data_IF_061146143770
#
_entry.id   IF_061146143770
#
_cell.length_a   1.000
_cell.length_b   1.000
_cell.length_c   1.000
_cell.angle_alpha   90.00
_cell.angle_beta   90.00
_cell.angle_gamma   90.00
#
_symmetry.space_group_name_H-M   'P 1'
#
loop_
_entity.id
_entity.type
_entity.pdbx_description
1 polymer ?
#
# COMPACT_ATOMS: atom_id res chain seq x y z
N UNK A 1 23.34 -3.97 -1.94
CA UNK A 1 22.93 -3.80 -2.00
C UNK A 1 22.24 -4.53 -2.32
N UNK A 2 22.61 -4.45 -2.92
CA UNK A 2 21.86 -5.00 -3.09
C UNK A 2 20.82 -6.31 -2.51
N UNK A 3 20.53 -6.52 -2.74
CA UNK A 3 19.95 -7.52 -2.53
C UNK A 3 18.72 -7.40 -1.62
N UNK A 4 18.32 -6.18 -1.50
CA UNK A 4 17.89 -5.61 -0.61
C UNK A 4 16.30 -4.68 -1.38
N UNK A 5 16.48 -4.94 -2.53
CA UNK A 5 15.33 -4.02 -2.85
C UNK A 5 13.67 -4.48 -2.87
N UNK A 6 12.87 -4.04 -2.58
CA UNK A 6 11.95 -4.00 -1.73
C UNK A 6 10.67 -4.07 -2.97
N UNK A 7 9.81 -4.73 -3.32
CA UNK A 7 8.60 -4.29 -3.80
C UNK A 7 7.51 -3.72 -3.56
N UNK A 8 7.24 -2.49 -3.64
CA UNK A 8 6.09 -2.09 -3.41
C UNK A 8 4.82 -1.99 -4.52
N UNK A 9 3.42 -1.90 -4.14
CA UNK A 9 2.32 -2.12 -5.41
C UNK A 9 1.79 -1.10 -4.49
N UNK A 10 1.62 0.25 -5.57
CA UNK A 10 0.62 0.90 -5.82
C UNK A 10 -0.93 0.68 -6.41
N UNK A 11 -1.31 0.58 -5.26
CA UNK A 11 -3.11 0.45 -6.05
C UNK A 11 -3.91 1.83 -5.48
N UNK A 12 -4.35 2.55 -6.22
CA UNK A 12 -4.83 4.04 -6.48
C UNK A 12 -5.25 4.40 -8.22
N UNK A 13 -6.69 4.30 -8.35
CA UNK A 13 -7.05 4.88 -9.48
C UNK A 13 -6.93 5.88 -10.25
N UNK A 14 -6.32 6.91 -9.25
CA UNK A 14 -5.53 8.10 -9.50
C UNK A 14 -3.66 8.19 -10.35
N UNK A 15 -3.52 8.48 -11.33
CA UNK A 15 -2.25 8.23 -12.02
C UNK A 15 -1.23 8.79 -11.62
N UNK A 16 -1.37 10.25 -11.39
CA UNK A 16 -0.36 11.43 -10.30
C UNK A 16 0.01 10.91 -9.12
N UNK A 17 -1.22 10.66 -8.06
CA UNK A 17 -0.78 9.73 -6.89
C UNK A 17 0.33 8.44 -7.41
N UNK A 18 -0.36 8.01 -8.29
CA UNK A 18 0.55 6.52 -8.34
C UNK A 18 2.27 7.11 -8.67
N UNK A 19 1.65 8.08 -9.58
CA UNK A 19 3.46 8.42 -10.14
C UNK A 19 4.13 9.27 -8.85
N UNK A 20 3.38 10.14 -8.06
CA UNK A 20 4.18 10.73 -6.67
C UNK A 20 4.67 9.28 -5.89
N UNK A 21 3.49 8.40 -5.63
CA UNK A 21 4.72 7.16 -4.83
C UNK A 21 6.31 6.71 -5.61
N UNK A 22 5.55 6.26 -6.99
CA UNK A 22 6.63 5.41 -7.54
C UNK A 22 7.98 6.37 -7.55
N UNK A 23 7.55 7.63 -7.83
CA UNK A 23 9.28 8.28 -8.00
C UNK A 23 9.93 8.58 -6.97
N UNK A 24 9.02 8.79 -5.55
CA UNK A 24 9.76 8.89 -4.12
C UNK A 24 10.22 8.02 -3.74
N UNK A 25 9.44 6.61 -4.27
CA UNK A 25 9.94 5.35 -3.45
C UNK A 25 11.11 4.38 -4.18
N UNK A 26 11.00 5.04 -5.51
CA UNK A 26 12.02 4.42 -6.53
C UNK A 26 13.50 5.18 -6.15
N UNK A 27 13.80 6.30 -5.34
CA UNK A 27 14.82 7.12 -5.19
C UNK A 27 15.24 6.70 -3.60
N UNK A 28 14.10 5.39 -2.72
CA UNK A 28 14.85 5.25 -1.87
C UNK A 28 15.16 4.30 -2.19
N UNK A 29 15.36 3.29 -3.02
CA UNK A 29 15.90 2.13 -3.63
C UNK A 29 14.18 1.16 -4.05
N UNK A 30 13.04 1.40 -3.59
CA UNK A 30 11.98 0.19 -3.93
C UNK A 30 12.09 -0.09 -5.50
N UNK A 31 11.26 -1.11 -5.91
CA UNK A 31 10.85 -1.26 -6.76
C UNK A 31 9.32 -1.26 -7.14
N UNK A 32 8.96 -0.45 -7.76
CA UNK A 32 7.56 -0.17 -7.35
C UNK A 32 6.77 -0.63 -8.70
N UNK A 33 5.64 -1.40 -8.66
CA UNK A 33 4.23 -1.72 -9.59
C UNK A 33 3.52 -0.86 -9.08
N UNK A 34 2.59 -0.67 -9.75
CA UNK A 34 1.29 0.25 -10.05
C UNK A 34 -0.17 -0.57 -10.73
N UNK A 35 -0.99 -0.66 -9.87
CA UNK A 35 -1.97 -0.55 -10.58
C UNK A 35 -3.34 0.03 -10.19
N UNK A 36 -4.29 0.70 -11.22
CA UNK A 36 -5.12 1.42 -11.27
C UNK A 36 -6.20 0.78 -11.20
N UNK A 37 -6.56 -0.30 -11.16
CA UNK A 37 -8.08 -1.43 -11.06
C UNK A 37 -7.59 -2.33 -9.91
N UNK A 38 -8.83 -2.51 -9.45
CA UNK A 38 -8.97 -3.99 -8.14
C UNK A 38 -8.18 -5.24 -9.39
N UNK A 39 -9.10 -5.45 -10.52
CA UNK A 39 -8.36 -6.74 -11.42
C UNK A 39 -6.98 -6.69 -11.59
N UNK A 40 -6.40 -5.74 -11.68
CA UNK A 40 -4.92 -5.46 -11.78
C UNK A 40 -4.34 -5.49 -10.95
N UNK A 41 -4.34 -4.68 -9.71
CA UNK A 41 -3.57 -5.19 -8.53
C UNK A 41 -4.25 -6.73 -8.27
N UNK A 42 -5.22 -7.63 -7.95
CA UNK A 42 -5.26 -8.90 -7.74
C UNK A 42 -4.26 -9.87 -8.85
N UNK A 43 -4.48 -9.44 -9.76
CA UNK A 43 -3.34 -9.82 -10.84
C UNK A 43 -1.73 -10.06 -10.35
N UNK A 44 -1.52 -8.76 -10.37
CA UNK A 44 0.09 -8.89 -9.72
C UNK A 44 0.65 -9.31 -8.22
N UNK A 45 -0.86 -8.98 -7.30
CA UNK A 45 -0.21 -10.06 -5.94
C UNK A 45 -0.47 -11.67 -5.87
N UNK A 46 -0.91 -11.84 -7.26
CA UNK A 46 -0.85 -13.93 -7.45
C UNK A 46 0.28 -14.06 -8.22
N UNK A 47 1.03 -12.90 -9.05
CA UNK A 47 1.79 -13.50 -9.73
C UNK A 47 3.56 -13.02 -9.43
N UNK A 48 3.76 -11.72 -8.66
CA UNK A 48 5.22 -10.79 -8.56
C UNK A 48 5.14 -11.30 -6.52
N UNK A 49 6.16 -10.79 -6.45
CA UNK A 49 6.68 -11.07 -4.82
C UNK A 49 6.45 -9.08 -4.54
N UNK A 50 5.56 -9.43 -3.99
CA UNK A 50 5.27 -8.21 -3.23
C UNK A 50 5.60 -7.84 -1.91
N UNK A 51 6.38 -6.93 -1.27
CA UNK A 51 6.18 -6.98 0.51
C UNK A 51 5.52 -5.60 0.65
N UNK A 52 5.69 -5.03 0.32
CA UNK A 52 4.23 -3.98 0.21
C UNK A 52 3.27 -3.20 -0.46
N UNK A 53 2.00 -3.48 -0.14
CA UNK A 53 0.92 -3.34 -0.74
C UNK A 53 0.32 -1.90 -0.06
N UNK A 54 0.43 -0.28 -0.91
CA UNK A 54 -0.09 0.72 -0.87
C UNK A 54 -1.61 0.84 -1.60
N UNK A 55 -2.72 1.01 -0.86
CA UNK A 55 -3.82 0.49 -0.75
C UNK A 55 -5.05 1.42 -0.68
N UNK A 56 -5.31 1.79 -1.87
CA UNK A 56 -6.34 3.07 -1.82
C UNK A 56 -8.07 2.12 -1.49
N UNK A 57 -8.78 2.68 -0.64
CA UNK A 57 -9.80 1.97 -0.42
C UNK A 57 -10.90 1.69 -1.26
N UNK A 58 -10.97 3.02 -2.15
CA UNK A 58 -11.62 3.27 -3.48
C UNK A 58 -10.77 3.24 -4.82
N UNK A 59 -10.78 2.16 -5.62
CA UNK A 59 -10.38 1.92 -6.80
C UNK A 59 -11.14 2.28 -8.39
N UNK A 60 -11.12 3.30 -8.41
CA UNK A 60 -12.14 3.14 -9.70
C UNK A 60 -13.31 3.18 -9.34
N UNK A 61 -13.98 2.05 -9.62
CA UNK A 61 -15.26 1.69 -9.95
C UNK A 61 -15.48 0.41 -8.51
N UNK A 62 -14.03 0.24 -7.56
CA UNK A 62 -13.98 -1.16 -7.39
C UNK A 62 -13.63 -0.85 -5.77
N UNK A 63 -13.34 -1.86 -5.06
CA UNK A 63 -13.66 -1.41 -3.29
C UNK A 63 -12.14 -2.16 -3.40
N UNK A 64 -11.04 -1.52 -2.81
CA UNK A 64 -9.68 -1.98 -2.24
C UNK A 64 -9.96 -2.94 -1.05
N UNK A 65 -11.00 -3.24 -0.55
CA UNK A 65 -10.87 -4.13 0.22
C UNK A 65 -10.66 -5.76 -0.68
N UNK A 66 -11.49 -5.67 -1.49
CA UNK A 66 -11.20 -6.93 -2.64
C UNK A 66 -10.03 -7.51 -3.07
N UNK A 67 -9.11 -6.48 -3.19
CA UNK A 67 -6.70 -6.07 -2.95
C UNK A 67 -7.00 -7.19 -1.53
N UNK A 68 -7.09 -6.83 -0.47
CA UNK A 68 -7.22 -6.86 1.19
C UNK A 68 -7.26 -8.30 1.06
N UNK A 69 -8.35 -8.74 0.73
CA UNK A 69 -9.45 -10.07 0.77
C UNK A 69 -8.04 -11.06 -0.24
N UNK A 70 -7.77 -10.68 -1.03
CA UNK A 70 -7.17 -11.66 -1.55
C UNK A 70 -5.74 -11.41 -1.14
N UNK A 71 -4.76 -10.54 -0.73
CA UNK A 71 -3.47 -11.04 0.15
C UNK A 71 -4.12 -11.81 1.20
N UNK A 72 -5.25 -12.06 1.82
CA UNK A 72 -5.23 -12.65 2.82
C UNK A 72 -5.30 -13.97 2.63
N UNK A 73 -6.46 -14.35 1.25
CA UNK A 73 -6.56 -15.74 1.02
C UNK A 73 -5.33 -16.13 0.42
N UNK A 74 -4.44 -15.63 0.11
CA UNK A 74 -2.97 -16.12 -0.76
C UNK A 74 -2.09 -16.16 0.56
N UNK A 75 -2.22 -15.63 1.70
CA UNK A 75 -1.71 -15.79 2.59
C UNK A 75 -0.16 -15.46 2.12
N UNK A 76 0.21 -14.18 1.69
CA UNK A 76 0.92 -13.43 1.15
C UNK A 76 1.81 -12.91 2.62
N UNK A 77 3.04 -12.75 2.58
CA UNK A 77 3.74 -12.07 4.01
C UNK A 77 3.97 -10.73 3.27
N UNK A 78 3.03 -10.24 2.44
CA UNK A 78 3.03 -8.40 2.59
C UNK A 78 2.48 -7.71 3.47
N UNK A 79 3.16 -6.78 3.34
CA UNK A 79 2.63 -5.37 4.52
C UNK A 79 1.32 -4.92 3.96
N UNK A 80 0.53 -4.46 4.27
CA UNK A 80 -0.47 -3.60 4.00
C UNK A 80 -0.73 -2.29 4.39
N UNK A 81 -0.65 -1.81 3.79
CA UNK A 81 -1.05 0.34 4.47
C UNK A 81 -2.13 1.05 3.31
N UNK A 82 -3.40 0.66 4.03
CA UNK A 82 -4.46 1.75 3.46
C UNK A 82 -4.10 3.02 3.04
N UNK A 83 -4.62 3.63 1.87
CA UNK A 83 -4.41 4.81 1.56
C UNK A 83 -5.67 5.29 1.92
N UNK A 84 -6.05 6.55 2.41
CA UNK A 84 -7.50 7.23 3.01
C UNK A 84 -7.83 8.24 2.97
N UNK A 85 -9.16 8.82 2.70
CA UNK A 85 -9.19 9.90 3.22
C UNK A 85 -9.75 9.85 4.96
N UNK A 86 -9.91 11.20 5.64
CA UNK A 86 -10.13 10.69 7.03
C UNK A 86 -11.75 9.90 6.63
N UNK A 87 -11.54 8.92 7.97
CA UNK A 87 -12.89 8.15 8.59
C UNK A 87 -13.71 6.99 7.38
N UNK A 88 -12.68 6.92 6.43
CA UNK A 88 -12.67 5.53 5.69
C UNK A 88 -12.80 4.71 5.97
N UNK A 89 -11.95 4.53 6.47
CA UNK A 89 -11.26 2.95 7.22
C UNK A 89 -11.80 2.71 8.52
N UNK A 90 -12.90 1.74 8.40
CA UNK A 90 -13.46 1.15 9.56
C UNK A 90 -12.28 0.36 10.84
N UNK A 91 -12.79 0.64 12.23
CA UNK A 91 -12.06 -0.34 12.51
C UNK A 91 -11.85 -1.76 11.93
N UNK A 92 -12.96 -2.57 12.02
CA UNK A 92 -12.13 -3.75 11.62
C UNK A 92 -11.91 -4.16 10.31
N UNK A 93 -11.12 -2.78 9.35
CA UNK A 93 -10.46 -3.09 8.82
C UNK A 93 -9.18 -2.99 9.55
N UNK A 94 -8.96 -1.69 10.45
CA UNK A 94 -7.24 -1.50 10.90
C UNK A 94 -6.52 -2.45 11.62
N UNK A 95 -8.26 -3.67 11.66
CA UNK A 95 -6.95 -4.86 12.54
C UNK A 95 -6.76 -5.79 11.37
N UNK A 96 -6.73 -5.58 9.94
CA UNK A 96 -6.65 -6.59 8.95
C UNK A 96 -5.56 -5.98 8.39
N UNK A 97 -5.20 -4.84 8.69
CA UNK A 97 -3.83 -4.17 7.84
C UNK A 97 -2.94 -3.87 8.62
N UNK A 98 -1.54 -3.15 8.15
CA UNK A 98 -0.35 -2.93 8.45
C UNK A 98 -0.51 -1.26 9.41
N UNK A 99 -0.95 -0.62 8.34
CA UNK A 99 -0.83 0.51 8.63
C UNK A 99 -2.01 1.28 7.91
N UNK A 100 -2.00 2.41 8.47
CA UNK A 100 -3.61 3.52 7.72
C UNK A 100 -2.48 4.99 7.37
N UNK A 101 -2.34 5.33 6.41
CA UNK A 101 -1.50 6.53 5.66
C UNK A 101 -3.08 7.38 4.61
N UNK A 102 -3.09 8.63 6.05
CA UNK A 102 -4.49 9.65 5.51
C UNK A 102 -3.80 10.43 4.42
N UNK A 103 -4.74 11.16 3.35
CA UNK A 103 -4.33 11.83 2.55
C UNK A 103 -5.06 13.10 2.98
N UNK A 104 -4.29 13.90 2.40
CA UNK A 104 -2.97 14.01 1.79
C UNK A 104 -1.39 13.14 2.51
N UNK A 105 -0.89 13.26 2.18
CA UNK A 105 0.20 12.54 3.37
C UNK A 105 1.73 13.35 2.72
N UNK A 106 2.43 13.74 3.84
CA UNK A 106 4.11 14.26 3.29
C UNK A 106 4.53 12.98 3.28
N UNK A 107 5.61 13.17 2.27
CA UNK A 107 6.61 12.30 2.02
C UNK A 107 7.32 11.51 2.71
N UNK A 108 6.96 12.33 4.01
CA UNK A 108 8.30 11.11 4.74
C UNK A 108 7.32 9.81 5.50
N UNK A 109 5.81 10.70 5.66
CA UNK A 109 4.83 9.82 6.15
C UNK A 109 4.78 8.63 5.22
N UNK A 110 4.84 8.57 3.87
CA UNK A 110 4.94 7.46 3.00
C UNK A 110 5.91 6.76 3.04
N UNK A 111 7.33 7.42 3.64
CA UNK A 111 8.10 6.58 3.56
C UNK A 111 8.31 5.47 4.67
N UNK A 112 7.72 6.17 5.91
CA UNK A 112 7.58 5.42 7.42
C UNK A 112 6.65 4.35 7.27
N UNK A 113 5.68 4.90 6.36
CA UNK A 113 4.48 3.83 6.13
C UNK A 113 5.14 2.68 5.83
N UNK A 114 5.95 2.80 4.64
CA UNK A 114 6.35 1.95 3.60
C UNK A 114 7.51 0.85 3.98
N UNK A 115 8.15 1.19 5.24
CA UNK A 115 9.66 0.93 6.16
C UNK A 115 8.68 0.02 7.17
N UNK A 116 7.74 0.83 7.77
CA UNK A 116 7.22 0.61 9.19
C UNK A 116 7.89 0.86 10.05
N UNK A 117 8.52 2.22 9.62
CA UNK A 117 9.61 2.68 10.85
C UNK A 117 8.47 3.73 12.09
N UNK A 118 7.18 4.49 10.86
CA UNK A 118 6.15 4.85 11.66
C UNK A 118 4.98 4.35 12.31
N UNK A 119 5.01 3.28 12.07
CA UNK A 119 3.87 2.29 12.64
C UNK A 119 4.10 2.06 14.29
N UNK A 120 5.47 1.55 14.12
CA UNK A 120 5.42 1.32 15.56
C UNK A 120 5.58 1.79 16.79
N UNK A 121 5.67 3.32 15.82
CA UNK A 121 5.92 4.86 17.07
C UNK A 121 4.44 4.77 17.09
N UNK A 122 3.48 4.67 16.44
CA UNK A 122 2.63 4.88 16.39
C UNK A 122 1.83 4.83 17.97
N UNK A 123 2.24 3.01 18.17
CA UNK A 123 1.98 3.14 19.88
C UNK A 123 2.16 4.59 20.60
N UNK A 124 2.72 5.20 20.92
CA UNK A 124 2.80 5.93 21.36
C UNK A 124 1.80 6.67 22.10
N UNK A 125 2.27 6.45 21.70
CA UNK A 125 2.39 6.88 22.50
C UNK A 125 1.49 7.11 22.66
#
# INVERSE_FOLDING_TARGET
MEGNERTVLVVDDEPSLRLLCRVNLELEGYRVLEAGTVAMAKELVGREAIDVVLLDVHVGAGNGLDVLDEVEALDLPARVVMLSGTSEVSADVRTRVDGVLGKPFALSELSDAVSGKGSGRVANE
#
